data_IF_687394033284
#
_entry.id   IF_687394033284
#
_cell.length_a   1.000
_cell.length_b   1.000
_cell.length_c   1.000
_cell.angle_alpha   90.00
_cell.angle_beta   90.00
_cell.angle_gamma   90.00
#
_symmetry.space_group_name_H-M   'P 1'
#
loop_
_entity.id
_entity.type
_entity.pdbx_description
1 polymer ?
#
# COMPACT_ATOMS: atom_id res chain seq x y z
N UNK A 1 2.83 -2.37 -17.64
CA UNK A 1 4.25 -1.51 -17.19
C UNK A 1 4.16 -1.64 -15.71
N UNK A 2 5.41 -2.01 -15.11
CA UNK A 2 5.79 -2.43 -13.33
C UNK A 2 5.11 -1.12 -12.70
N UNK A 3 4.76 -1.15 -11.66
CA UNK A 3 4.66 0.19 -10.95
C UNK A 3 5.46 0.22 -9.57
N UNK A 4 6.20 1.30 -9.09
CA UNK A 4 7.37 1.49 -8.94
C UNK A 4 7.07 2.55 -7.83
N UNK A 5 8.10 2.26 -6.36
CA UNK A 5 8.16 4.09 -5.32
C UNK A 5 8.70 4.49 -5.98
N UNK A 6 9.91 4.90 -6.67
CA UNK A 6 10.07 5.96 -7.19
C UNK A 6 9.25 6.65 -8.05
N UNK A 7 8.12 6.46 -8.81
CA UNK A 7 6.99 6.75 -9.60
C UNK A 7 5.78 7.21 -8.59
N UNK A 8 5.57 6.67 -7.50
CA UNK A 8 4.70 6.43 -6.75
C UNK A 8 5.16 7.79 -5.85
N UNK A 9 5.97 8.31 -5.47
CA UNK A 9 6.21 9.21 -4.64
C UNK A 9 6.65 10.87 -5.87
N UNK A 10 6.23 10.72 -6.85
CA UNK A 10 5.97 12.08 -7.93
C UNK A 10 4.54 12.18 -7.94
N UNK A 11 3.53 11.61 -7.32
CA UNK A 11 2.40 11.63 -6.98
C UNK A 11 2.43 12.46 -5.45
N UNK A 12 1.98 13.50 -5.71
CA UNK A 12 1.79 14.32 -4.42
C UNK A 12 0.18 14.11 -3.53
N UNK A 13 -0.71 13.93 -3.74
CA UNK A 13 -1.84 13.14 -3.36
C UNK A 13 -2.16 11.93 -3.12
N UNK A 14 -2.83 11.65 -2.02
CA UNK A 14 -3.16 9.98 -1.68
C UNK A 14 -4.36 9.22 -2.09
N UNK A 15 -5.16 10.37 -3.28
CA UNK A 15 -6.13 9.95 -4.52
C UNK A 15 -4.68 9.72 -5.36
N UNK A 16 -4.14 10.24 -5.71
CA UNK A 16 -3.64 10.16 -6.75
C UNK A 16 -2.40 8.49 -6.50
N UNK A 17 -1.92 8.44 -5.77
CA UNK A 17 -1.03 6.96 -5.34
C UNK A 17 -1.98 6.38 -5.16
N UNK A 18 -3.07 6.14 -4.64
CA UNK A 18 -3.86 5.06 -4.87
C UNK A 18 -4.47 4.62 -6.42
N UNK A 19 -4.74 5.56 -7.27
CA UNK A 19 -5.44 5.10 -8.90
C UNK A 19 -3.92 4.80 -9.21
N UNK A 20 -2.95 5.44 -9.06
CA UNK A 20 -2.09 4.72 -9.45
C UNK A 20 -1.67 2.82 -9.35
N UNK A 21 -1.70 2.81 -8.01
CA UNK A 21 -1.74 1.43 -7.34
C UNK A 21 -2.83 0.75 -7.46
N UNK A 22 -4.08 1.21 -7.56
CA UNK A 22 -5.24 0.59 -8.17
C UNK A 22 -5.44 -0.59 -9.13
N UNK A 23 -5.62 -1.86 -9.01
CA UNK A 23 -5.87 -2.94 -9.90
C UNK A 23 -7.26 -2.98 -10.14
N UNK A 24 -7.58 -2.63 -11.76
CA UNK A 24 -8.84 -3.02 -12.03
C UNK A 24 -8.95 -4.32 -12.55
N UNK A 25 -8.21 -5.45 -11.65
CA UNK A 25 -8.16 -7.17 -12.02
C UNK A 25 -9.53 -7.76 -11.51
N UNK A 26 -9.56 -8.78 -11.89
CA UNK A 26 -11.09 -9.76 -11.44
C UNK A 26 -10.74 -10.54 -10.69
N UNK A 27 -11.52 -9.97 -9.47
CA UNK A 27 -11.52 -11.26 -8.17
C UNK A 27 -11.85 -12.21 -8.50
N UNK A 28 -10.47 -12.84 -7.94
CA UNK A 28 -10.19 -14.36 -8.21
C UNK A 28 -9.41 -15.60 -9.34
N UNK A 29 -8.65 -14.35 -9.72
CA UNK A 29 -7.21 -14.73 -10.33
C UNK A 29 -6.20 -15.31 -9.59
N UNK A 30 -5.66 -16.45 -9.53
CA UNK A 30 -4.68 -17.13 -9.02
C UNK A 30 -3.57 -16.18 -7.86
N UNK A 31 -3.55 -15.45 -7.50
CA UNK A 31 -2.69 -14.40 -7.15
C UNK A 31 -2.49 -14.82 -5.39
N UNK A 32 -1.50 -15.84 -5.46
CA UNK A 32 -1.27 -15.95 -4.25
C UNK A 32 -1.69 -16.52 -2.81
N UNK A 33 -3.08 -17.35 -3.44
CA UNK A 33 -4.19 -17.61 -1.95
C UNK A 33 -4.25 -19.30 -2.08
N UNK A 34 -3.39 -20.12 -2.99
CA UNK A 34 -3.88 -21.29 -3.11
C UNK A 34 -2.63 -22.29 -2.24
N UNK A 35 -1.57 -21.77 -1.57
CA UNK A 35 -0.07 -22.62 -1.30
C UNK A 35 0.26 -21.84 0.00
N UNK A 36 -0.70 -22.27 0.95
CA UNK A 36 -0.93 -21.63 2.58
C UNK A 36 0.12 -22.15 3.11
N UNK A 37 1.12 -22.45 2.97
CA UNK A 37 2.21 -23.29 3.36
C UNK A 37 3.75 -22.41 3.07
N UNK A 38 3.53 -21.69 1.36
CA UNK A 38 4.65 -20.99 1.03
C UNK A 38 4.30 -20.22 1.82
N UNK A 39 3.34 -19.02 1.78
CA UNK A 39 3.01 -17.94 2.83
C UNK A 39 3.06 -17.50 4.06
N UNK A 40 3.08 -18.61 4.75
CA UNK A 40 3.66 -18.76 6.30
C UNK A 40 4.76 -18.92 6.26
N UNK A 41 5.69 -19.88 5.38
CA UNK A 41 7.50 -19.63 5.36
C UNK A 41 7.75 -18.11 5.04
N UNK A 42 7.18 -17.69 3.35
CA UNK A 42 8.03 -16.58 3.06
C UNK A 42 7.71 -15.11 4.00
N UNK A 43 6.38 -15.15 4.80
CA UNK A 43 6.24 -14.25 5.95
C UNK A 43 6.42 -14.26 7.03
N UNK A 44 6.92 -15.52 7.45
CA UNK A 44 7.94 -15.72 8.67
C UNK A 44 9.52 -15.63 8.42
N UNK A 45 9.85 -15.75 7.24
CA UNK A 45 11.67 -15.36 6.76
C UNK A 45 12.03 -14.05 7.67
N UNK A 46 13.35 -14.30 8.13
CA UNK A 46 14.38 -13.21 8.45
C UNK A 46 14.04 -11.81 7.18
N UNK A 47 14.00 -12.43 6.17
CA UNK A 47 14.35 -11.61 5.15
C UNK A 47 13.06 -10.52 4.22
N UNK A 48 12.19 -11.65 4.96
CA UNK A 48 10.84 -10.43 4.92
C UNK A 48 10.32 -9.39 6.06
N UNK A 49 11.12 -10.04 6.95
CA UNK A 49 10.81 -9.57 8.54
C UNK A 49 11.80 -8.02 8.53
N UNK A 50 13.27 -7.82 7.62
CA UNK A 50 14.36 -7.15 7.87
C UNK A 50 13.75 -6.44 6.36
N UNK A 51 12.81 -6.19 5.32
CA UNK A 51 12.60 -5.61 4.17
C UNK A 51 11.04 -4.89 4.69
N UNK A 52 10.27 -5.69 5.88
CA UNK A 52 9.16 -4.64 6.32
C UNK A 52 9.43 -4.08 7.53
N UNK A 53 10.88 -3.93 7.68
CA UNK A 53 11.43 -2.74 8.41
C UNK A 53 11.67 -2.08 8.00
N UNK A 54 12.48 -1.96 7.47
CA UNK A 54 12.96 -1.14 6.05
C UNK A 54 12.25 -0.10 5.63
N UNK A 55 11.07 -0.92 4.92
CA UNK A 55 9.89 -0.19 4.02
C UNK A 55 8.62 0.82 5.43
N UNK A 56 8.70 0.51 6.44
CA UNK A 56 8.11 1.19 7.10
C UNK A 56 9.21 2.00 7.85
N UNK A 57 10.22 2.40 7.92
CA UNK A 57 11.03 3.47 8.52
C UNK A 57 11.25 4.29 7.13
N UNK A 58 10.77 3.88 6.10
CA UNK A 58 11.08 4.99 4.20
C UNK A 58 9.51 5.63 4.40
N UNK A 59 8.97 4.83 5.05
CA UNK A 59 7.62 5.23 4.24
C UNK A 59 6.93 6.09 5.79
N UNK A 60 7.87 6.85 6.58
CA UNK A 60 7.65 6.95 8.42
C UNK A 60 6.31 6.30 8.80
N UNK A 61 6.13 4.75 8.83
CA UNK A 61 4.86 4.31 9.13
C UNK A 61 3.71 5.10 8.62
N UNK A 62 3.72 5.80 7.77
CA UNK A 62 2.03 6.51 6.92
C UNK A 62 2.30 5.96 5.63
N UNK A 63 0.53 5.84 5.36
CA UNK A 63 -0.09 5.03 4.47
C UNK A 63 0.20 5.02 3.24
N UNK A 64 0.33 4.77 2.17
CA UNK A 64 0.92 5.15 0.75
C UNK A 64 2.47 5.71 1.15
N UNK A 65 2.84 5.84 2.16
CA UNK A 65 4.14 6.46 2.39
C UNK A 65 4.13 8.17 2.34
N UNK A 66 2.78 8.61 2.57
CA UNK A 66 2.50 9.75 2.34
C UNK A 66 2.48 10.67 4.07
N UNK A 67 2.97 11.74 4.39
CA UNK A 67 3.13 12.34 5.63
C UNK A 67 1.39 12.90 5.68
N UNK A 68 1.34 12.88 6.99
CA UNK A 68 -0.44 13.34 7.93
C UNK A 68 -1.52 12.08 7.25
N UNK A 69 -0.71 10.68 7.10
CA UNK A 69 -1.75 9.80 6.92
C UNK A 69 -1.13 8.69 7.99
N UNK A 70 -0.82 8.97 9.52
CA UNK A 70 0.18 8.02 10.00
C UNK A 70 -0.65 6.96 10.61
N UNK A 71 -0.37 5.34 10.35
CA UNK A 71 -0.95 4.32 10.63
C UNK A 71 -1.13 3.69 12.32
N UNK A 72 -2.22 4.41 12.42
CA UNK A 72 -2.27 4.19 14.18
C UNK A 72 -2.43 2.54 14.38
N UNK A 73 -2.19 1.67 13.29
CA UNK A 73 -2.49 0.00 13.76
C UNK A 73 -1.61 -1.03 13.20
N UNK A 74 -2.14 -1.64 12.82
CA UNK A 74 -1.29 -3.14 12.02
C UNK A 74 -0.85 -1.59 10.68
N UNK A 75 0.66 -1.85 10.47
CA UNK A 75 1.00 -1.79 9.23
C UNK A 75 0.97 -3.08 8.44
N UNK A 76 0.82 -2.93 7.07
CA UNK A 76 0.79 -4.11 6.31
C UNK A 76 1.79 -3.48 5.25
N UNK A 77 2.78 -4.63 4.60
CA UNK A 77 3.41 -3.96 3.16
C UNK A 77 2.42 -5.11 1.96
N UNK A 78 2.47 -4.05 0.73
CA UNK A 78 1.61 -4.18 0.17
C UNK A 78 2.58 -4.59 -1.45
N UNK A 79 2.32 -5.19 -1.84
CA UNK A 79 3.36 -5.77 -3.09
C UNK A 79 2.39 -4.96 -4.56
N UNK A 80 2.86 -3.61 -4.81
CA UNK A 80 2.47 -2.43 -6.08
C UNK A 80 2.25 -3.43 -6.81
N UNK A 81 3.12 -4.57 -7.22
CA UNK A 81 2.81 -5.77 -8.52
C UNK A 81 2.26 -6.87 -7.97
N UNK A 82 1.40 -7.47 -8.92
CA UNK A 82 1.01 -9.14 -8.75
C UNK A 82 1.89 -9.74 -8.49
N UNK A 83 2.30 -10.65 -7.74
CA UNK A 83 3.30 -11.51 -7.12
C UNK A 83 2.84 -12.95 -7.56
N UNK A 84 3.58 -13.77 -8.25
CA UNK A 84 3.00 -15.16 -8.64
C UNK A 84 4.11 -16.03 -8.07
N UNK A 85 3.39 -17.59 -7.21
CA UNK A 85 4.47 -18.76 -6.74
C UNK A 85 5.83 -18.50 -7.44
N UNK A 86 5.63 -18.54 -8.16
CA UNK A 86 6.83 -18.74 -8.79
C UNK A 86 8.03 -17.57 -8.97
N UNK A 87 7.86 -16.23 -8.74
CA UNK A 87 8.65 -15.29 -8.14
C UNK A 87 9.00 -15.73 -6.90
N UNK A 88 8.25 -15.93 -5.70
CA UNK A 88 8.83 -16.39 -4.78
C UNK A 88 10.20 -17.81 -4.61
N UNK A 89 9.62 -18.80 -5.33
CA UNK A 89 10.76 -19.83 -5.54
C UNK A 89 12.05 -19.21 -6.15
N UNK A 90 11.70 -18.75 -6.95
CA UNK A 90 12.63 -17.97 -7.80
C UNK A 90 13.79 -16.65 -7.27
N UNK A 91 12.97 -16.45 -6.64
CA UNK A 91 13.65 -15.02 -5.92
C UNK A 91 13.52 -13.66 -6.43
N UNK A 92 12.72 -13.37 -7.68
CA UNK A 92 12.63 -12.26 -8.31
C UNK A 92 12.47 -11.28 -7.22
N UNK A 93 12.91 -9.76 -8.59
CA UNK A 93 12.97 -8.64 -7.55
C UNK A 93 11.31 -7.98 -7.09
N UNK A 94 10.67 -8.65 -7.70
CA UNK A 94 9.17 -7.95 -7.32
C UNK A 94 8.98 -8.36 -6.24
N UNK A 95 9.85 -9.29 -4.80
CA UNK A 95 8.95 -10.01 -3.75
C UNK A 95 9.65 -9.03 -2.82
N UNK A 96 11.04 -9.01 -2.94
CA UNK A 96 12.06 -8.65 -1.77
C UNK A 96 12.73 -6.86 -2.02
N UNK A 97 12.17 -6.01 -3.34
CA UNK A 97 13.05 -5.16 -3.81
C UNK A 97 11.71 -3.91 -3.20
N UNK A 98 12.58 -3.42 -2.34
CA UNK A 98 11.74 -1.84 -1.63
C UNK A 98 11.06 -0.93 -3.56
N UNK A 99 11.42 -1.14 -3.86
CA UNK A 99 11.06 -0.64 -5.53
C UNK A 99 9.94 -0.91 -5.71
N UNK A 100 9.07 -2.36 -5.15
CA UNK A 100 8.24 -2.97 -5.47
C UNK A 100 7.31 -2.64 -4.32
N UNK A 101 7.37 -2.26 -3.16
CA UNK A 101 6.97 -2.77 -1.90
C UNK A 101 6.93 -1.05 -0.97
N UNK A 102 5.29 -1.21 -0.55
CA UNK A 102 4.51 0.19 -0.04
C UNK A 102 3.73 -0.44 1.45
N UNK A 103 4.19 0.58 2.24
CA UNK A 103 3.45 0.23 3.69
C UNK A 103 1.68 0.85 3.71
N UNK A 104 0.90 0.07 3.98
CA UNK A 104 -0.13 0.42 3.88
C UNK A 104 -1.37 0.21 5.01
N UNK A 105 -1.97 0.93 5.02
CA UNK A 105 -3.38 0.10 6.33
C UNK A 105 -4.04 -1.20 5.21
N UNK A 106 -4.93 -1.83 6.46
CA UNK A 106 -6.05 -2.84 5.33
C UNK A 106 -6.99 -2.28 4.98
N UNK A 107 -7.45 -1.21 5.12
CA UNK A 107 -8.68 -0.44 4.36
C UNK A 107 -7.67 -0.23 2.99
N UNK A 108 -6.50 0.44 2.64
CA UNK A 108 -6.31 0.92 1.75
C UNK A 108 -5.65 0.02 0.49
N UNK A 109 -5.08 -1.04 1.59
CA UNK A 109 -4.64 -3.09 0.72
C UNK A 109 -5.91 -3.33 0.19
N UNK A 110 -6.70 -3.23 0.88
CA UNK A 110 -8.33 -3.54 0.07
C UNK A 110 -9.04 -2.94 -1.34
N UNK A 111 -8.74 -1.66 -0.86
CA UNK A 111 -9.33 -0.47 -1.90
C UNK A 111 -8.39 -0.91 -3.05
N UNK A 112 -6.98 -1.14 -2.72
CA UNK A 112 -6.63 -1.50 -3.91
C UNK A 112 -7.13 -2.64 -4.23
N UNK A 113 -6.94 -3.47 -4.28
CA UNK A 113 -7.37 -4.54 -4.52
C UNK A 113 -9.10 -4.95 -5.31
N UNK A 114 -9.79 -4.27 -4.74
CA UNK A 114 -11.58 -4.55 -4.88
C UNK A 114 -11.67 -2.76 -5.47
N UNK A 115 -11.38 -2.04 -5.25
CA UNK A 115 -11.58 -0.49 -5.83
C UNK A 115 -13.02 0.20 -5.19
N UNK A 116 -12.86 0.36 -3.85
CA UNK A 116 -13.56 1.22 -3.09
C UNK A 116 -13.37 2.20 -2.67
N UNK A 117 -13.27 3.26 -3.50
CA UNK A 117 -12.93 4.55 -2.87
C UNK A 117 -13.45 4.91 -1.89
N UNK A 118 -14.85 4.20 -1.30
CA UNK A 118 -15.30 4.61 0.07
C UNK A 118 -14.42 4.59 1.29
N UNK A 119 -13.64 3.83 1.07
CA UNK A 119 -12.75 3.08 2.10
C UNK A 119 -11.69 3.59 2.50
N UNK A 120 -11.45 4.90 1.65
CA UNK A 120 -10.44 5.72 1.73
C UNK A 120 -10.30 6.69 2.73
N UNK A 121 -9.42 7.00 4.13
CA UNK A 121 -9.37 7.91 4.86
C UNK A 121 -8.85 9.24 3.92
N UNK A 122 -10.01 9.79 4.27
CA UNK A 122 -10.25 10.98 4.36
C UNK A 122 -9.76 11.98 5.07
N UNK A 123 -8.33 12.88 4.80
CA UNK A 123 -7.65 13.64 5.57
C UNK A 123 -9.15 14.83 5.75
N UNK A 124 -9.28 15.71 7.00
CA UNK A 124 -9.73 16.49 7.42
C UNK A 124 -9.69 18.03 6.12
N UNK A 125 -10.45 18.08 5.46
CA UNK A 125 -9.90 19.65 4.58
C UNK A 125 -9.88 20.61 5.53
N UNK A 126 -8.70 21.05 4.94
CA UNK A 126 -7.95 22.39 5.37
C UNK A 126 -8.90 23.61 5.32
N UNK A 127 -8.84 23.91 6.96
CA UNK A 127 -9.41 24.90 7.22
C UNK A 127 -9.63 26.27 7.02
N UNK A 128 -10.45 26.65 6.27
CA UNK A 128 -10.60 28.03 5.86
C UNK A 128 -11.28 29.25 6.86
N UNK A 129 -10.96 30.45 6.30
CA UNK A 129 -11.04 31.16 7.41
C UNK A 129 -12.37 31.34 7.10
N UNK A 130 -13.38 31.04 8.68
CA UNK A 130 -14.31 31.40 9.16
C UNK A 130 -15.45 29.36 8.79
N UNK A 131 -14.29 28.36 8.52
CA UNK A 131 -14.98 26.95 8.82
C UNK A 131 -15.96 26.94 10.07
N UNK A 132 -15.85 26.92 10.98
CA UNK A 132 -16.27 26.98 12.49
C UNK A 132 -17.43 28.04 12.67
N UNK A 133 -17.99 28.95 11.87
CA UNK A 133 -18.96 30.37 12.17
C UNK A 133 -20.12 30.20 11.26
N UNK A 134 -20.99 29.67 11.76
CA UNK A 134 -21.96 29.51 10.64
C UNK A 134 -22.94 30.79 10.25
N UNK A 135 -22.37 31.79 10.71
CA UNK A 135 -22.90 33.07 10.40
C UNK A 135 -22.02 34.46 9.60
N UNK A 136 -20.61 33.69 9.42
CA UNK A 136 -20.02 34.67 8.63
C UNK A 136 -19.82 34.23 6.89
N UNK A 137 -20.67 34.89 6.20
CA UNK A 137 -20.10 34.46 4.63
C UNK A 137 -18.93 35.23 4.33
#
# INVERSE_FOLDING_TARGET
>A
MLRCYSELLQLPTFKERYEYLRLDGVVGEETFGFDRYLNQIFYNSQEWKDIRRKIIIRDNGCDLGLDGYEIRGKILIHHMNPIRQQDILLRTDLVLNPEYLIATTLSTHNAIHYGDEKLLLTVPNERRKNDTCPWRH
#
